data_IF_428285397310
#
_entry.id   IF_428285397310
#
_cell.length_a   1.000
_cell.length_b   1.000
_cell.length_c   1.000
_cell.angle_alpha   90.00
_cell.angle_beta   90.00
_cell.angle_gamma   90.00
#
_symmetry.space_group_name_H-M   'P 1'
#
loop_
_entity.id
_entity.type
_entity.pdbx_description
1 polymer ?
#
# COMPACT_ATOMS: atom_id res chain seq x y z
N UNK A 1 9.36 17.35 9.59
CA UNK A 1 9.20 15.79 8.61
C UNK A 1 8.82 16.06 7.89
N UNK A 2 9.71 15.63 6.63
CA UNK A 2 9.54 16.35 5.12
C UNK A 2 8.29 14.89 4.69
N UNK A 3 6.91 15.86 3.74
CA UNK A 3 5.56 15.62 3.19
C UNK A 3 6.37 14.50 2.42
N UNK A 4 5.07 13.22 2.57
CA UNK A 4 5.07 12.87 1.59
C UNK A 4 4.36 13.17 0.05
N UNK A 5 4.99 12.37 -0.83
CA UNK A 5 4.74 12.80 -2.28
C UNK A 5 4.73 12.25 -3.40
N UNK A 6 3.45 12.26 -4.05
CA UNK A 6 3.01 10.96 -5.10
C UNK A 6 3.81 11.83 -6.51
N UNK A 7 4.62 11.33 -6.91
CA UNK A 7 5.62 11.66 -7.84
C UNK A 7 4.97 11.28 -9.26
N UNK A 8 5.08 10.28 -9.06
CA UNK A 8 4.21 9.37 -10.52
C UNK A 8 3.06 8.75 -10.20
N UNK A 9 1.45 9.10 -10.62
CA UNK A 9 0.09 8.71 -10.71
C UNK A 9 -0.16 7.55 -11.24
N UNK A 10 0.28 6.92 -12.34
CA UNK A 10 0.25 5.81 -12.77
C UNK A 10 -1.23 5.87 -13.52
N UNK A 11 -1.86 7.34 -13.88
CA UNK A 11 -3.12 7.58 -14.91
C UNK A 11 -4.33 7.04 -13.31
N UNK A 12 -3.50 6.88 -12.17
CA UNK A 12 -4.75 7.00 -10.91
C UNK A 12 -5.03 7.80 -10.55
N UNK A 13 -6.14 8.34 -10.30
CA UNK A 13 -6.68 9.47 -9.18
C UNK A 13 -7.30 9.06 -7.79
N UNK A 14 -7.55 10.24 -6.80
CA UNK A 14 -7.97 9.55 -6.06
C UNK A 14 -9.27 9.04 -6.01
N UNK A 15 -10.16 9.55 -7.05
CA UNK A 15 -11.27 8.91 -7.22
C UNK A 15 -11.53 7.50 -7.88
N UNK A 16 -10.55 7.28 -8.86
CA UNK A 16 -10.31 5.56 -9.23
C UNK A 16 -9.41 4.68 -7.86
N UNK A 17 -8.79 5.54 -7.59
CA UNK A 17 -8.12 4.53 -6.12
C UNK A 17 -9.83 3.89 -5.62
N UNK A 18 -10.31 4.90 -4.72
CA UNK A 18 -11.59 4.78 -3.93
C UNK A 18 -12.70 4.07 -4.41
N UNK A 19 -12.53 3.85 -6.49
CA UNK A 19 -13.16 2.84 -6.81
C UNK A 19 -12.73 1.14 -6.24
N UNK A 20 -11.61 1.43 -6.94
CA UNK A 20 -10.50 0.37 -6.56
C UNK A 20 -10.55 -0.29 -5.00
N UNK A 21 -10.29 0.48 -3.84
CA UNK A 21 -10.56 0.10 -2.68
C UNK A 21 -11.75 -0.49 -2.21
N UNK A 22 -13.08 0.01 -2.95
CA UNK A 22 -14.24 -1.10 -2.94
C UNK A 22 -14.44 -2.51 -3.63
N UNK A 23 -13.77 -2.44 -4.61
CA UNK A 23 -13.65 -3.91 -5.36
C UNK A 23 -12.39 -5.14 -4.68
N UNK A 24 -11.74 -4.28 -3.50
CA UNK A 24 -10.57 -5.28 -2.75
C UNK A 24 -11.21 -5.89 -1.82
N UNK A 25 -11.28 -7.29 -1.46
CA UNK A 25 -12.00 -8.11 -0.55
C UNK A 25 -11.01 -7.64 1.23
N UNK A 26 -9.56 -7.70 0.46
CA UNK A 26 -8.49 -8.30 1.46
C UNK A 26 -8.47 -6.95 1.91
N UNK A 27 -8.40 -6.80 3.41
CA UNK A 27 -8.01 -5.47 4.24
C UNK A 27 -7.16 -5.17 4.53
N UNK A 28 -5.95 -5.55 4.83
CA UNK A 28 -4.58 -5.19 4.84
C UNK A 28 -4.68 -4.62 3.23
N UNK A 29 -4.60 -5.27 2.26
CA UNK A 29 -4.41 -4.65 0.97
C UNK A 29 -5.44 -3.66 0.37
N UNK A 30 -6.63 -3.08 0.77
CA UNK A 30 -7.74 -2.05 0.99
C UNK A 30 -7.09 -0.88 1.60
N UNK A 31 -6.06 -0.84 2.82
CA UNK A 31 -5.57 0.06 3.93
C UNK A 31 -4.39 0.53 3.03
N UNK A 32 -3.60 -0.35 2.20
CA UNK A 32 -2.15 -0.08 0.98
C UNK A 32 -2.66 1.03 0.03
N UNK A 33 -4.22 0.53 -0.61
CA UNK A 33 -4.43 1.92 -1.72
C UNK A 33 -4.82 2.95 -0.79
N UNK A 34 -5.98 3.16 0.34
CA UNK A 34 -6.35 3.84 0.64
C UNK A 34 -5.21 5.26 1.43
N UNK A 35 -3.82 4.58 1.69
CA UNK A 35 -2.97 5.12 2.28
C UNK A 35 -2.71 5.89 1.23
N UNK A 36 -2.35 5.30 0.08
CA UNK A 36 -1.81 5.94 -1.11
C UNK A 36 -2.72 7.15 -1.40
N UNK A 37 -4.30 6.68 -1.69
CA UNK A 37 -5.51 8.04 -1.65
C UNK A 37 -5.43 9.22 -0.66
N UNK A 38 -5.42 8.74 0.40
CA UNK A 38 -5.68 9.68 1.11
C UNK A 38 -3.70 10.84 1.28
N UNK A 39 -2.60 10.17 0.71
CA UNK A 39 -1.45 10.98 0.32
C UNK A 39 -1.61 12.08 -0.75
N UNK A 40 -2.49 11.30 -2.12
CA UNK A 40 -2.66 12.06 -3.29
C UNK A 40 -4.07 13.34 -2.64
N UNK A 41 -4.70 12.92 -1.92
CA UNK A 41 -5.48 14.37 -1.13
C UNK A 41 -4.77 15.09 -0.47
N UNK A 42 -3.59 14.97 -0.31
CA UNK A 42 -2.73 15.82 0.15
C UNK A 42 -2.72 15.63 2.35
N UNK A 43 -3.45 14.76 2.68
CA UNK A 43 -3.14 14.12 4.02
C UNK A 43 -1.37 13.88 4.56
N UNK A 44 -1.02 14.67 5.66
CA UNK A 44 0.16 14.24 6.10
C UNK A 44 0.01 12.67 6.53
N UNK A 45 1.26 12.10 5.81
CA UNK A 45 1.74 10.71 6.47
C UNK A 45 1.29 10.29 8.13
N UNK A 46 1.89 11.55 9.01
CA UNK A 46 1.40 11.13 10.65
C UNK A 46 -0.05 10.83 10.74
N UNK A 47 -1.05 11.53 9.93
CA UNK A 47 -2.10 11.65 9.99
C UNK A 47 -2.95 10.28 9.22
N UNK A 48 -1.98 9.78 8.07
CA UNK A 48 -2.88 8.77 7.22
C UNK A 48 -2.52 7.51 8.24
N UNK A 49 -0.90 7.95 9.05
CA UNK A 49 -0.75 6.51 9.26
C UNK A 49 -1.77 6.24 10.83
N UNK A 50 -2.36 7.59 11.74
CA UNK A 50 -3.19 7.52 12.41
C UNK A 50 -4.32 7.10 12.32
N UNK A 51 -5.22 7.40 11.00
CA UNK A 51 -6.34 6.78 10.25
C UNK A 51 -6.49 5.78 10.00
N UNK A 52 -5.19 4.93 9.69
CA UNK A 52 -5.29 3.65 8.88
C UNK A 52 -5.12 2.63 10.50
N UNK A 53 -4.57 2.87 11.26
CA UNK A 53 -4.16 2.42 12.61
C UNK A 53 -2.52 1.63 11.63
N UNK A 54 -1.79 2.54 11.57
CA UNK A 54 -0.81 1.51 10.65
C UNK A 54 0.98 2.70 10.88
N UNK A 55 2.15 1.79 11.04
CA UNK A 55 3.04 2.20 11.77
C UNK A 55 4.01 3.46 10.07
N UNK A 56 4.19 4.54 11.12
CA UNK A 56 4.24 5.71 9.59
C UNK A 56 5.39 5.20 8.72
N UNK A 57 6.33 4.19 8.89
CA UNK A 57 7.24 3.73 8.01
C UNK A 57 6.41 2.53 6.69
N UNK A 58 5.47 2.09 7.26
CA UNK A 58 4.00 1.69 6.29
C UNK A 58 3.75 2.70 5.30
N UNK A 59 3.47 3.38 5.57
CA UNK A 59 2.80 4.73 5.23
C UNK A 59 3.58 4.76 4.14
N UNK A 60 5.02 5.07 4.32
CA UNK A 60 6.16 5.99 3.40
C UNK A 60 6.29 4.60 2.39
N UNK A 61 6.93 3.27 2.97
CA UNK A 61 6.70 2.53 1.93
C UNK A 61 5.90 2.22 1.05
N UNK A 62 4.48 2.14 1.30
CA UNK A 62 3.25 2.27 0.59
C UNK A 62 3.43 3.00 -0.84
N UNK A 63 3.76 4.56 -0.29
CA UNK A 63 3.86 5.36 -0.97
C UNK A 63 5.35 5.18 -2.17
N UNK A 64 6.02 4.53 -1.66
CA UNK A 64 7.40 4.49 -2.33
C UNK A 64 7.20 3.23 -3.56
N UNK A 65 5.89 2.49 -3.31
CA UNK A 65 5.96 1.30 -3.70
C UNK A 65 5.01 1.87 -4.92
N UNK A 66 4.31 2.42 -4.58
CA UNK A 66 3.32 3.41 -5.81
C UNK A 66 3.69 3.98 -6.54
N UNK A 67 4.85 4.65 -6.21
CA UNK A 67 5.11 6.07 -6.97
C UNK A 67 6.21 4.96 -7.76
N UNK A 68 6.91 3.71 -7.57
CA UNK A 68 7.62 2.94 -8.34
C UNK A 68 7.18 2.34 -9.45
N UNK A 69 5.76 1.60 -8.92
CA UNK A 69 5.15 0.78 -9.92
C UNK A 69 3.60 0.53 -9.98
N UNK A 70 3.27 1.58 -9.32
CA UNK A 70 1.61 1.73 -9.12
C UNK A 70 0.96 0.66 -8.46
N UNK A 71 -0.51 0.31 -8.77
CA UNK A 71 -1.04 -0.37 -7.84
C UNK A 71 -0.59 -2.04 -7.97
N UNK A 72 0.09 -2.53 -9.16
CA UNK A 72 0.50 -3.73 -9.26
C UNK A 72 1.57 -3.91 -8.57
N UNK A 73 2.51 -3.03 -8.53
CA UNK A 73 3.51 -2.83 -7.51
C UNK A 73 2.90 -2.58 -5.66
N UNK A 74 2.35 -2.00 -5.37
CA UNK A 74 1.69 -2.01 -4.62
C UNK A 74 1.08 -3.13 -3.60
N UNK A 75 0.25 -3.99 -4.59
CA UNK A 75 -0.60 -5.23 -3.94
C UNK A 75 -0.17 -5.91 -4.24
N UNK A 76 1.19 -6.29 -4.96
CA UNK A 76 2.07 -7.49 -5.02
C UNK A 76 2.58 -7.89 -3.71
N UNK A 77 2.30 -9.12 -3.57
CA UNK A 77 2.56 -9.93 -2.08
C UNK A 77 3.21 -10.79 -2.10
N UNK A 78 4.85 -10.71 -2.08
CA UNK A 78 5.53 -11.65 -2.59
C UNK A 78 5.65 -12.42 -1.16
N UNK A 79 5.50 -13.47 -0.85
CA UNK A 79 5.24 -14.38 0.34
C UNK A 79 7.05 -14.70 0.00
N UNK A 80 7.41 -14.68 0.67
CA UNK A 80 8.76 -15.85 0.97
C UNK A 80 8.69 -17.23 0.46
N UNK A 81 9.40 -17.80 -0.02
CA UNK A 81 8.68 -19.43 0.33
C UNK A 81 8.77 -19.70 1.90
N UNK A 82 8.21 -20.55 1.82
CA UNK A 82 7.66 -21.53 3.26
C UNK A 82 9.18 -21.96 3.18
N UNK A 83 9.35 -22.11 4.66
CA UNK A 83 10.59 -23.05 5.17
C UNK A 83 10.37 -24.70 4.84
N UNK A 84 11.08 -25.11 3.73
CA UNK A 84 11.24 -26.76 3.56
C UNK A 84 10.68 -27.35 4.71
N UNK A 85 9.42 -28.67 4.66
CA UNK A 85 9.61 -29.21 5.85
C UNK A 85 10.72 -29.67 5.97
N UNK A 86 11.30 -30.25 7.57
CA UNK A 86 12.31 -31.29 7.75
C UNK A 86 12.33 -32.75 7.71
N UNK A 87 10.72 -33.04 7.64
CA UNK A 87 10.87 -34.17 7.32
C UNK A 87 10.66 -34.40 6.58
N UNK A 88 11.24 -35.93 5.61
CA UNK A 88 11.18 -36.65 4.80
C UNK A 88 10.11 -37.97 4.48
N UNK A 89 8.89 -38.02 4.03
CA UNK A 89 8.18 -38.85 4.10
C UNK A 89 9.21 -40.10 3.94
N UNK A 90 8.91 -41.05 5.20
CA UNK A 90 9.05 -42.77 5.39
C UNK A 90 8.74 -43.93 3.91
#
# INVERSE_FOLDING_TARGET
>A
MKRLKITNDHGWTPRTLRKEEKKIKNISLRQRVMAVRLVMEGYLGKDVASMLNLCRQSVAFYVSLFNEGGLDLLLDRKYPPGREPFLTPE
#
